data_IF_780574759703
#
_entry.id   IF_780574759703
#
_cell.length_a   1.000
_cell.length_b   1.000
_cell.length_c   1.000
_cell.angle_alpha   90.00
_cell.angle_beta   90.00
_cell.angle_gamma   90.00
#
_symmetry.space_group_name_H-M   'P 1'
#
loop_
_entity.id
_entity.type
_entity.pdbx_description
1 polymer ?
#
# COMPACT_ATOMS: atom_id res chain seq x y z
N UNK A 1 -30.90 -56.73 12.77
CA UNK A 1 -31.81 -55.43 12.23
C UNK A 1 -30.70 -54.70 12.35
N UNK A 2 -30.69 -53.79 11.60
CA UNK A 2 -30.01 -52.50 10.78
C UNK A 2 -29.17 -51.60 12.41
N UNK A 3 -28.07 -51.46 11.85
CA UNK A 3 -27.15 -50.58 12.76
C UNK A 3 -27.55 -49.30 11.50
N UNK A 4 -27.23 -48.13 12.76
CA UNK A 4 -26.86 -46.48 11.29
C UNK A 4 -25.84 -46.57 11.96
N UNK A 5 -24.98 -46.37 11.21
CA UNK A 5 -23.84 -45.89 11.35
C UNK A 5 -23.60 -44.50 11.35
N UNK A 6 -23.21 -43.83 12.41
CA UNK A 6 -23.08 -42.27 12.20
C UNK A 6 -21.57 -41.88 12.07
N UNK A 7 -21.30 -41.59 10.87
CA UNK A 7 -20.62 -40.70 10.41
C UNK A 7 -20.27 -39.64 11.31
N UNK A 8 -19.00 -39.29 12.06
CA UNK A 8 -18.74 -38.29 12.51
C UNK A 8 -17.57 -37.54 11.33
N UNK A 9 -18.58 -37.04 10.49
CA UNK A 9 -17.65 -35.76 9.58
C UNK A 9 -16.90 -34.92 10.61
N UNK A 10 -15.37 -35.21 10.82
CA UNK A 10 -14.53 -34.29 11.32
C UNK A 10 -14.77 -32.97 10.60
N UNK A 11 -15.11 -31.84 11.38
CA UNK A 11 -15.34 -30.22 10.64
C UNK A 11 -13.82 -30.15 10.84
N UNK A 12 -12.27 -30.22 9.83
CA UNK A 12 -11.43 -29.65 10.29
C UNK A 12 -11.60 -28.04 10.41
N UNK A 13 -11.11 -27.83 11.65
CA UNK A 13 -11.21 -26.41 11.86
C UNK A 13 -9.98 -25.40 11.04
N UNK A 14 -10.32 -25.02 10.33
CA UNK A 14 -9.18 -23.86 9.46
C UNK A 14 -8.67 -23.25 10.53
N UNK A 15 -7.06 -23.42 10.90
CA UNK A 15 -6.42 -22.48 11.76
C UNK A 15 -6.47 -21.01 11.08
N UNK A 16 -6.92 -20.08 11.28
CA UNK A 16 -7.10 -18.61 10.72
C UNK A 16 -5.91 -18.27 11.67
N UNK A 17 -5.13 -18.96 10.68
CA UNK A 17 -3.77 -18.02 11.09
C UNK A 17 -4.24 -16.64 10.11
N UNK A 18 -4.09 -15.13 11.24
CA UNK A 18 -4.25 -14.09 11.11
C UNK A 18 -3.05 -13.25 10.29
N UNK A 19 -3.10 -13.36 9.40
CA UNK A 19 -2.26 -12.93 8.15
C UNK A 19 -2.69 -11.40 7.82
N UNK A 20 -2.08 -10.62 8.25
CA UNK A 20 -2.62 -9.29 7.84
C UNK A 20 -2.39 -9.04 6.48
N UNK A 21 -3.80 -8.65 5.83
CA UNK A 21 -4.30 -8.98 4.79
C UNK A 21 -5.00 -7.75 4.86
N UNK A 22 -5.62 -6.86 4.07
CA UNK A 22 -6.11 -5.41 3.69
C UNK A 22 -6.47 -4.96 2.28
N UNK A 23 -7.41 -4.75 2.23
CA UNK A 23 -7.97 -4.58 0.92
C UNK A 23 -8.80 -3.11 0.89
N UNK A 24 -8.59 -2.05 -0.06
CA UNK A 24 -9.46 -1.01 0.09
C UNK A 24 -9.72 0.15 -1.40
N UNK A 25 -10.61 0.78 -1.27
CA UNK A 25 -10.62 1.44 -2.38
C UNK A 25 -10.79 2.64 -1.84
N UNK A 26 -10.29 4.12 -2.20
CA UNK A 26 -9.95 5.81 -1.95
C UNK A 26 -10.74 6.13 -3.54
N UNK A 27 -11.56 6.75 -3.59
CA UNK A 27 -11.88 8.18 -4.28
C UNK A 27 -11.34 9.04 -3.97
N UNK A 28 -10.25 10.06 -4.97
CA UNK A 28 -9.35 11.38 -4.55
C UNK A 28 -9.52 12.04 -6.02
N UNK A 29 -9.53 13.00 -5.53
CA UNK A 29 -9.64 14.53 -6.53
C UNK A 29 -8.87 14.78 -7.20
N UNK A 30 -7.75 13.75 -7.79
CA UNK A 30 -6.45 14.41 -9.09
C UNK A 30 -6.78 12.85 -9.37
N UNK A 31 -5.72 12.82 -11.04
CA UNK A 31 -5.60 12.08 -11.86
C UNK A 31 -4.81 11.07 -11.66
N UNK A 32 -5.46 9.68 -11.95
CA UNK A 32 -4.44 8.34 -11.99
C UNK A 32 -2.86 9.18 -12.36
N UNK A 33 -2.66 9.89 -13.05
CA UNK A 33 -1.19 9.98 -13.52
C UNK A 33 -0.77 10.71 -12.22
N UNK A 34 -1.46 11.98 -11.67
CA UNK A 34 -0.42 12.30 -10.07
C UNK A 34 -0.62 11.34 -8.95
N UNK A 35 -1.75 10.52 -9.13
CA UNK A 35 -1.81 9.28 -7.74
C UNK A 35 -0.63 8.17 -8.19
N UNK A 36 -0.57 7.73 -9.57
CA UNK A 36 0.83 6.89 -10.03
C UNK A 36 2.03 7.33 -9.49
N UNK A 37 2.43 8.61 -9.66
CA UNK A 37 3.45 9.31 -9.50
C UNK A 37 3.90 9.47 -8.52
N UNK A 38 3.03 9.66 -7.25
CA UNK A 38 2.91 10.08 -5.92
C UNK A 38 3.37 8.41 -5.34
N UNK A 39 2.75 7.48 -5.67
CA UNK A 39 3.12 6.02 -5.43
C UNK A 39 4.74 5.36 -5.91
N UNK A 40 4.83 5.88 -7.05
CA UNK A 40 6.14 5.47 -7.76
C UNK A 40 7.21 6.40 -7.11
N UNK A 41 6.95 7.11 -6.79
CA UNK A 41 8.37 7.94 -6.19
C UNK A 41 8.64 7.76 -4.76
N UNK A 42 9.22 6.24 -4.66
CA UNK A 42 9.65 5.79 -3.15
C UNK A 42 10.09 6.55 -2.53
N UNK A 43 11.46 7.13 -3.31
CA UNK A 43 12.67 8.02 -2.87
C UNK A 43 12.00 9.12 -1.40
N UNK A 44 10.70 9.78 -1.74
CA UNK A 44 10.13 10.73 -0.85
C UNK A 44 9.52 9.99 0.36
N UNK A 45 9.58 8.90 0.12
CA UNK A 45 8.61 8.04 0.89
C UNK A 45 8.88 8.61 2.65
N UNK A 46 10.51 9.02 3.28
CA UNK A 46 11.01 9.00 4.47
C UNK A 46 10.92 10.41 4.67
N UNK A 47 10.40 11.13 3.49
CA UNK A 47 9.45 12.58 4.00
C UNK A 47 8.12 12.93 4.48
N UNK A 48 7.05 11.56 4.07
CA UNK A 48 5.91 11.80 4.60
C UNK A 48 5.48 10.50 5.61
N UNK A 49 6.07 9.38 5.12
CA UNK A 49 5.43 7.92 5.55
C UNK A 49 6.41 7.83 7.59
N UNK A 50 5.65 7.74 8.27
CA UNK A 50 5.98 7.84 9.87
C UNK A 50 7.23 7.12 10.35
N UNK A 51 7.03 5.85 9.70
CA UNK A 51 8.10 4.92 10.23
C UNK A 51 8.86 4.46 8.98
N UNK A 52 9.33 5.14 8.08
CA UNK A 52 9.89 4.82 6.71
C UNK A 52 10.62 5.90 6.80
N UNK A 53 12.54 5.58 8.01
CA UNK A 53 13.44 5.99 8.29
C UNK A 53 14.56 6.35 6.70
N UNK A 54 14.59 5.27 5.75
CA UNK A 54 15.34 5.98 4.79
C UNK A 54 14.68 5.07 3.59
N UNK A 55 15.00 5.10 1.88
CA UNK A 55 14.94 4.74 0.86
C UNK A 55 16.52 4.51 0.76
N UNK A 56 16.38 3.13 0.02
CA UNK A 56 17.89 3.15 -1.17
C UNK A 56 17.66 2.42 -2.28
N UNK A 57 17.11 3.15 -3.30
CA UNK A 57 17.11 2.21 -4.61
C UNK A 57 18.70 1.97 -5.15
N UNK A 58 18.26 0.73 -5.40
CA UNK A 58 19.63 0.23 -5.80
C UNK A 58 19.39 0.14 -7.46
N UNK A 59 18.31 -0.26 -8.06
CA UNK A 59 18.52 0.13 -9.50
C UNK A 59 16.70 0.48 -9.99
N UNK A 60 16.71 1.63 -10.84
CA UNK A 60 15.80 1.67 -11.21
C UNK A 60 15.40 1.93 -13.50
N UNK A 61 14.20 2.18 -13.52
CA UNK A 61 14.01 2.14 -14.98
C UNK A 61 12.65 2.19 -15.02
N UNK A 62 12.17 2.99 -16.04
CA UNK A 62 10.97 3.58 -15.81
C UNK A 62 9.57 1.81 -16.07
N UNK A 63 9.89 0.59 -16.02
CA UNK A 63 8.99 -0.03 -15.86
C UNK A 63 9.47 -0.90 -14.25
N UNK A 64 10.40 -0.72 -13.93
CA UNK A 64 11.17 -1.40 -12.23
C UNK A 64 12.07 -0.29 -11.90
N UNK A 65 12.15 -0.95 -10.73
CA UNK A 65 12.82 -0.30 -9.33
C UNK A 65 13.11 -1.42 -8.05
N UNK A 66 14.07 -1.95 -7.97
CA UNK A 66 14.63 -2.40 -6.87
C UNK A 66 14.79 -1.10 -5.90
N UNK A 67 14.18 -1.42 -4.53
CA UNK A 67 14.50 -0.65 -3.63
C UNK A 67 14.48 -1.40 -2.13
N UNK A 68 15.69 -0.44 -1.25
CA UNK A 68 15.43 -0.79 0.26
C UNK A 68 14.87 0.19 0.80
N UNK A 69 13.62 -0.56 1.61
CA UNK A 69 12.58 0.15 2.36
C UNK A 69 13.71 -0.42 4.01
N UNK A 70 13.71 1.35 4.76
CA UNK A 70 14.21 1.15 6.11
C UNK A 70 13.04 1.43 7.02
N UNK A 71 12.28 0.81 7.78
CA UNK A 71 11.55 0.80 8.70
C UNK A 71 12.08 0.70 10.06
N UNK A 72 11.36 1.97 10.90
CA UNK A 72 11.74 1.92 12.34
C UNK A 72 10.37 1.98 12.91
N UNK A 73 10.66 1.35 14.01
CA UNK A 73 9.30 1.14 14.84
C UNK A 73 9.28 0.70 16.52
N UNK A 74 9.45 1.62 17.62
CA UNK A 74 9.51 1.39 18.79
C UNK A 74 11.26 0.09 19.40
N UNK A 75 11.84 1.06 18.68
CA UNK A 75 13.60 0.57 18.49
C UNK A 75 14.07 -0.21 17.86
N UNK A 76 12.94 -0.97 17.24
CA UNK A 76 12.62 -1.71 16.13
C UNK A 76 13.25 -1.37 14.80
N UNK A 77 14.16 -1.94 13.88
CA UNK A 77 14.66 -0.94 13.15
C UNK A 77 15.49 -2.46 11.64
N UNK A 78 14.16 -2.74 10.96
CA UNK A 78 14.04 -3.62 9.54
C UNK A 78 14.43 -3.05 8.49
N UNK A 79 15.24 -3.68 7.32
CA UNK A 79 14.98 -3.72 5.96
C UNK A 79 14.62 -4.52 5.37
N UNK A 80 13.45 -4.03 4.44
CA UNK A 80 12.65 -4.76 3.20
C UNK A 80 13.17 -4.14 1.82
N UNK A 81 13.74 -5.58 0.89
CA UNK A 81 14.33 -5.25 0.24
C UNK A 81 12.95 -5.69 -0.99
N UNK A 82 12.31 -4.89 -1.75
CA UNK A 82 11.29 -5.50 -2.47
C UNK A 82 11.62 -4.68 -4.47
N UNK A 83 11.15 -5.45 -5.17
CA UNK A 83 10.98 -5.41 -6.72
C UNK A 83 9.96 -4.69 -6.45
N UNK A 84 9.48 -3.19 -7.14
CA UNK A 84 8.51 -2.51 -7.46
C UNK A 84 8.29 -2.45 -9.23
N UNK A 85 7.52 -3.17 -9.72
CA UNK A 85 7.03 -3.22 -11.11
C UNK A 85 5.69 -1.84 -11.26
N UNK A 86 5.96 -1.13 -12.53
CA UNK A 86 5.68 -0.18 -12.52
C UNK A 86 4.59 -0.16 -14.13
N UNK A 87 3.40 0.07 -14.17
CA UNK A 87 2.56 0.47 -15.42
C UNK A 87 1.80 2.08 -15.59
N UNK A 88 2.64 2.59 -16.05
CA UNK A 88 2.40 3.77 -16.01
C UNK A 88 0.63 4.10 -16.86
N UNK A 89 -0.15 5.22 -16.53
CA UNK A 89 -0.57 5.51 -14.93
C UNK A 89 -1.54 4.04 -14.00
N UNK A 90 -1.46 2.86 -14.73
CA UNK A 90 -2.38 1.70 -14.45
C UNK A 90 -2.10 1.22 -12.75
N UNK A 91 -0.73 1.11 -12.85
CA UNK A 91 -0.42 -0.25 -12.10
C UNK A 91 0.93 0.16 -11.64
N UNK A 92 0.97 -0.66 -9.66
CA UNK A 92 2.57 -0.85 -9.23
C UNK A 92 1.98 -1.54 -8.70
N UNK A 93 3.07 -2.42 -8.63
CA UNK A 93 2.94 -4.02 -8.12
C UNK A 93 4.01 -4.14 -7.24
N UNK A 94 4.39 -4.45 -5.98
CA UNK A 94 5.49 -4.93 -4.95
C UNK A 94 5.84 -6.05 -4.91
N UNK A 95 6.78 -6.86 -5.28
CA UNK A 95 7.10 -7.79 -5.02
C UNK A 95 7.68 -8.03 -3.60
N UNK A 96 8.26 -8.85 -2.99
CA UNK A 96 9.31 -8.86 -1.67
C UNK A 96 10.26 -9.35 -2.48
N UNK A 97 11.71 -9.44 -2.11
CA UNK A 97 12.71 -10.04 -1.97
C UNK A 97 13.48 -10.46 -1.03
N UNK A 98 13.74 -9.92 0.08
CA UNK A 98 14.51 -10.18 1.00
C UNK A 98 13.96 -9.30 2.16
N UNK A 99 14.60 -9.69 3.60
CA UNK A 99 14.41 -8.95 4.97
C UNK A 99 13.26 -9.89 5.67
N UNK A 100 12.80 -9.51 6.87
CA UNK A 100 12.03 -10.57 7.70
C UNK A 100 10.55 -10.51 7.57
N UNK A 101 9.92 -10.94 5.61
CA UNK A 101 9.18 -11.25 5.97
C UNK A 101 8.98 -12.59 5.63
N UNK A 102 8.08 -13.48 5.47
CA UNK A 102 8.10 -14.86 4.69
C UNK A 102 7.66 -14.54 2.94
N UNK A 103 6.76 -13.32 2.96
CA UNK A 103 6.27 -12.86 1.82
C UNK A 103 5.36 -11.48 2.19
N UNK A 104 5.46 -10.10 0.98
CA UNK A 104 4.80 -9.59 0.50
C UNK A 104 4.30 -9.24 -0.69
N UNK A 105 3.31 -9.53 -0.77
CA UNK A 105 1.96 -8.69 -1.89
C UNK A 105 1.51 -7.50 -1.65
N UNK A 106 1.77 -6.31 -2.94
CA UNK A 106 1.54 -5.15 -2.32
C UNK A 106 0.87 -4.41 -3.71
N UNK A 107 -0.32 -4.49 -4.11
CA UNK A 107 -0.68 -3.82 -5.46
C UNK A 107 -1.62 -2.72 -5.40
N UNK A 108 -1.41 -1.80 -6.24
CA UNK A 108 -1.75 -0.47 -6.73
C UNK A 108 -2.30 -0.12 -8.07
N UNK A 109 -3.81 -0.09 -7.99
CA UNK A 109 -4.25 0.41 -8.95
C UNK A 109 -5.02 1.70 -9.16
N UNK A 110 -4.42 2.50 -10.67
CA UNK A 110 -5.18 3.58 -10.86
C UNK A 110 -6.38 3.85 -11.87
N UNK A 111 -7.51 4.15 -11.73
CA UNK A 111 -8.59 4.17 -12.56
C UNK A 111 -8.78 5.15 -12.49
N UNK A 112 -9.36 5.98 -14.07
CA UNK A 112 -10.21 6.97 -13.96
C UNK A 112 -11.77 7.31 -13.11
N UNK A 113 -12.48 8.16 -12.06
CA UNK A 113 -13.40 7.95 -11.75
C UNK A 113 -14.88 8.42 -12.37
N UNK A 114 -14.38 8.77 -14.17
CA UNK A 114 -15.53 9.21 -14.39
C UNK A 114 -15.65 10.95 -14.52
N UNK A 115 -15.44 11.87 -13.00
CA UNK A 115 -15.65 13.18 -12.69
C UNK A 115 -14.07 13.83 -12.53
N UNK A 116 -13.28 13.34 -13.25
CA UNK A 116 -11.99 14.17 -13.44
C UNK A 116 -11.12 13.58 -12.19
N UNK A 117 -11.66 12.68 -10.91
CA UNK A 117 -10.74 11.99 -10.24
C UNK A 117 -10.07 10.62 -10.47
N UNK A 118 -9.80 10.22 -9.62
CA UNK A 118 -9.40 8.86 -9.22
C UNK A 118 -9.78 8.25 -8.58
N UNK A 119 -9.72 6.46 -9.09
CA UNK A 119 -10.27 5.93 -7.96
C UNK A 119 -8.69 5.09 -7.43
N UNK A 120 -8.73 5.03 -6.66
CA UNK A 120 -7.07 3.95 -6.57
C UNK A 120 -7.99 2.60 -4.94
N UNK A 121 -7.31 1.69 -6.04
CA UNK A 121 -7.63 0.47 -5.20
C UNK A 121 -6.41 0.06 -4.69
N UNK A 122 -5.68 -0.20 -3.34
CA UNK A 122 -4.81 -0.75 -2.46
C UNK A 122 -5.10 -2.13 -2.19
N UNK A 123 -4.23 -2.94 -1.99
CA UNK A 123 -3.74 -4.04 -1.44
C UNK A 123 -2.61 -4.66 -1.16
N UNK A 124 -2.52 -5.17 0.13
CA UNK A 124 -1.21 -5.87 1.06
C UNK A 124 -1.82 -6.72 1.73
N UNK A 125 -1.03 -8.11 1.52
CA UNK A 125 -0.91 -9.53 1.92
C UNK A 125 0.62 -9.57 2.03
N UNK A 126 0.54 -9.97 3.69
CA UNK A 126 2.32 -10.15 3.91
C UNK A 126 2.43 -11.11 5.33
N UNK A 127 3.28 -11.68 5.70
CA UNK A 127 3.30 -12.67 6.57
C UNK A 127 5.04 -12.13 7.41
N UNK A 128 5.34 -12.74 8.60
CA UNK A 128 6.33 -12.32 9.03
C UNK A 128 7.24 -13.88 9.21
N UNK A 129 8.47 -13.68 9.67
CA UNK A 129 9.18 -14.88 9.62
C UNK A 129 9.30 -15.05 11.06
N UNK A 130 9.32 -14.56 12.08
CA UNK A 130 9.06 -14.35 13.11
C UNK A 130 7.66 -14.17 13.83
N UNK A 131 7.35 -15.25 14.57
CA UNK A 131 5.95 -15.42 15.27
C UNK A 131 5.64 -13.95 16.24
N UNK A 132 7.00 -13.53 16.72
CA UNK A 132 6.50 -12.61 17.83
C UNK A 132 6.61 -11.33 16.80
N UNK A 133 6.95 -11.21 16.08
CA UNK A 133 6.93 -9.97 15.22
C UNK A 133 5.25 -10.00 14.52
N UNK A 134 4.57 -11.00 14.07
CA UNK A 134 3.60 -11.10 13.47
C UNK A 134 2.39 -10.87 14.60
N UNK A 135 2.93 -11.27 15.98
CA UNK A 135 1.59 -10.68 16.85
C UNK A 135 1.78 -9.43 17.37
N UNK A 136 3.00 -9.06 17.41
CA UNK A 136 3.22 -7.65 17.82
C UNK A 136 2.38 -6.61 16.37
N UNK A 137 2.78 -6.87 15.47
CA UNK A 137 2.42 -6.28 13.54
C UNK A 137 0.53 -6.54 13.44
N UNK A 138 0.45 -7.56 14.34
CA UNK A 138 -1.35 -7.39 14.16
C UNK A 138 -1.88 -6.78 15.28
N UNK A 139 -1.59 -6.26 16.43
CA UNK A 139 -2.17 -5.33 17.43
C UNK A 139 -1.92 -4.12 16.68
N UNK A 140 -0.93 -3.49 16.00
CA UNK A 140 -0.85 -1.97 15.41
C UNK A 140 -0.52 -2.07 14.01
N UNK A 141 -1.33 -2.87 13.13
CA UNK A 141 -1.42 -3.03 11.62
C UNK A 141 -2.33 -1.99 10.95
N UNK A 142 -3.68 -2.40 11.86
CA UNK A 142 -4.85 -1.26 11.44
C UNK A 142 -4.47 0.06 11.58
N UNK A 143 -4.06 0.39 12.92
CA UNK A 143 -3.55 1.69 13.17
C UNK A 143 -2.45 2.30 11.96
N UNK A 144 -1.41 1.79 11.61
CA UNK A 144 -0.29 1.74 10.77
C UNK A 144 -0.71 2.36 9.49
N UNK A 145 -1.61 1.45 9.30
CA UNK A 145 -2.28 1.66 7.73
C UNK A 145 -3.38 2.88 7.55
N UNK A 146 -3.53 3.07 8.05
CA UNK A 146 -4.59 4.41 8.90
C UNK A 146 -4.13 5.28 8.73
N UNK A 147 -2.83 5.14 9.16
CA UNK A 147 -1.52 6.47 9.11
C UNK A 147 -1.04 6.69 7.92
N UNK A 148 -0.39 5.59 7.02
CA UNK A 148 -0.07 5.65 5.80
C UNK A 148 -0.69 6.14 5.28
N UNK A 149 -2.54 5.78 4.84
CA UNK A 149 -3.44 6.12 3.86
C UNK A 149 -3.37 7.67 3.71
N UNK A 150 -3.77 8.16 5.27
CA UNK A 150 -3.72 9.51 5.59
C UNK A 150 -2.54 9.87 5.19
N UNK A 151 -1.28 9.88 5.44
CA UNK A 151 -0.22 10.47 4.90
C UNK A 151 -0.27 10.48 3.05
N UNK A 152 -0.08 9.50 2.60
CA UNK A 152 -0.26 9.48 0.69
C UNK A 152 -1.55 10.77 0.67
N UNK A 153 -2.73 10.52 0.98
CA UNK A 153 -3.82 11.56 0.74
C UNK A 153 -3.27 13.22 1.19
N UNK A 154 -2.74 13.51 2.61
CA UNK A 154 -2.01 14.41 2.88
C UNK A 154 -0.79 15.13 1.50
N UNK A 155 0.10 14.22 1.22
CA UNK A 155 1.26 14.45 0.85
C UNK A 155 0.40 14.32 -1.13
N UNK A 156 -0.55 14.30 -1.16
CA UNK A 156 -1.21 14.21 -2.51
C UNK A 156 -1.40 15.76 -2.46
N UNK A 157 -2.28 16.68 -0.98
CA UNK A 157 -3.22 17.38 -0.89
C UNK A 157 -1.68 18.56 -1.28
N UNK A 158 -0.34 18.46 -0.49
CA UNK A 158 0.25 19.15 -0.67
C UNK A 158 1.09 19.22 -2.09
N UNK A 159 0.99 18.41 -3.03
CA UNK A 159 1.43 18.64 -4.14
C UNK A 159 0.37 19.32 -5.14
N UNK A 160 -0.42 18.64 -4.88
CA UNK A 160 -1.47 18.56 -6.40
C UNK A 160 -3.27 19.69 -5.89
N UNK A 161 -3.33 19.72 -4.76
CA UNK A 161 -3.71 20.65 -4.17
C UNK A 161 -3.82 22.07 -4.35
N UNK A 162 -2.97 22.63 -4.72
CA UNK A 162 -3.22 24.14 -5.40
C UNK A 162 -3.84 24.03 -7.02
N UNK A 163 -3.60 22.72 -7.87
CA UNK A 163 -4.31 23.15 -9.02
C UNK A 163 -5.56 23.58 -9.24
N UNK A 164 -6.66 23.05 -8.29
CA UNK A 164 -8.09 23.28 -8.80
C UNK A 164 -8.69 24.41 -8.91
N UNK A 165 -8.03 25.80 -8.57
CA UNK A 165 -8.33 26.70 -8.53
C UNK A 165 -8.22 28.02 -9.10
N UNK A 166 -7.65 27.75 -10.68
CA UNK A 166 -7.84 28.54 -12.00
C UNK A 166 -8.36 28.51 -13.06
N UNK A 167 -9.78 28.46 -13.03
CA UNK A 167 -10.44 28.58 -13.99
C UNK A 167 -11.62 29.36 -13.69
N UNK A 168 -11.93 30.78 -13.43
CA UNK A 168 -12.98 31.59 -13.23
C UNK A 168 -13.19 32.90 -12.94
N UNK A 169 -11.91 33.67 -13.72
CA UNK A 169 -12.62 35.19 -13.70
C UNK A 169 -11.99 35.42 -14.77
N UNK A 170 -12.76 35.74 -15.89
CA UNK A 170 -12.66 36.71 -17.20
C UNK A 170 -13.32 36.76 -17.81
N UNK A 171 -14.63 37.57 -17.78
CA UNK A 171 -15.24 37.92 -18.48
C UNK A 171 -16.57 38.63 -18.14
N UNK A 172 -16.28 40.18 -17.44
CA UNK A 172 -17.32 40.95 -17.98
C UNK A 172 -16.42 42.42 -17.52
N UNK A 173 -16.24 43.02 -18.87
CA UNK A 173 -16.44 44.41 -18.98
C UNK A 173 -16.35 45.05 -20.60
N UNK A 174 -17.57 45.11 -20.71
CA UNK A 174 -18.09 46.52 -22.13
C UNK A 174 -19.32 46.34 -22.07
#
# INVERSE_FOLDING_TARGET
>A
MREMISRNCGRLARRNSSVPKHAETRRLPYTPEQMFDLVADVRRYPEFLPWVSAMRVRKETDAEALADMIVGFKGLRETFTSKVAKTRPERIHVEYVDGPLKYLHNDWRFRPDGEGGCQVDFSVDFAFKNRMFEMLAGQVFGLALRRMIGAFEERATVLYGSSGNSSSSAHSAA
#
